data_IF_071584812143
#
_entry.id   IF_071584812143
#
_cell.length_a   1.000
_cell.length_b   1.000
_cell.length_c   1.000
_cell.angle_alpha   90.00
_cell.angle_beta   90.00
_cell.angle_gamma   90.00
#
_symmetry.space_group_name_H-M   'P 1'
#
loop_
_entity.id
_entity.type
_entity.pdbx_description
1 polymer ?
#
# COMPACT_ATOMS: atom_id res chain seq x y z
N UNK A 1 -4.89 -13.51 19.65
CA UNK A 1 -6.02 -13.39 18.18
C UNK A 1 -4.84 -13.35 16.97
N UNK A 2 -5.17 -13.76 15.97
CA UNK A 2 -4.38 -13.90 15.18
C UNK A 2 -4.62 -12.94 14.38
N UNK A 3 -3.62 -11.94 13.99
CA UNK A 3 -3.93 -10.81 13.06
C UNK A 3 -3.94 -11.08 11.71
N UNK A 4 -5.05 -10.83 10.99
CA UNK A 4 -5.18 -11.53 9.64
C UNK A 4 -4.70 -10.13 8.68
N UNK A 5 -3.10 -10.60 8.49
CA UNK A 5 -2.18 -9.79 7.58
C UNK A 5 -2.91 -10.02 6.39
N UNK A 6 -2.24 -8.20 5.29
CA UNK A 6 -2.73 -8.31 4.29
C UNK A 6 -1.35 -8.85 3.58
N UNK A 7 -1.44 -9.57 2.36
CA UNK A 7 -0.70 -10.05 1.38
C UNK A 7 -0.87 -10.31 -0.01
N UNK A 8 0.03 -9.48 -0.71
CA UNK A 8 -0.20 -9.43 -1.76
C UNK A 8 0.85 -10.66 -2.99
N UNK A 9 0.09 -11.18 -3.69
CA UNK A 9 1.09 -12.02 -4.49
C UNK A 9 2.04 -10.98 -5.69
N UNK A 10 2.77 -11.17 -6.16
CA UNK A 10 3.10 -10.28 -7.16
C UNK A 10 4.19 -11.10 -8.47
N UNK A 11 4.24 -10.30 -9.78
CA UNK A 11 4.68 -11.12 -10.71
C UNK A 11 5.55 -10.53 -11.53
N UNK A 12 6.66 -10.04 -11.98
CA UNK A 12 6.73 -9.47 -13.51
C UNK A 12 6.90 -10.05 -14.96
N UNK A 13 6.68 -10.06 -15.86
CA UNK A 13 6.22 -10.33 -16.94
C UNK A 13 7.88 -10.00 -18.09
N UNK A 14 8.94 -10.32 -18.20
CA UNK A 14 9.69 -10.16 -19.35
C UNK A 14 10.26 -10.14 -20.76
N UNK A 15 8.90 -10.45 -21.44
CA UNK A 15 9.01 -10.89 -22.74
C UNK A 15 8.24 -9.93 -23.49
N UNK A 16 8.35 -9.98 -25.03
CA UNK A 16 7.23 -9.82 -26.11
C UNK A 16 5.60 -10.10 -25.62
N UNK A 17 5.18 -10.01 -24.54
CA UNK A 17 3.47 -10.45 -24.23
C UNK A 17 2.69 -9.49 -25.57
N UNK A 18 1.78 -10.34 -26.23
CA UNK A 18 1.05 -9.59 -27.19
C UNK A 18 0.07 -8.82 -26.39
N UNK A 19 0.00 -7.36 -26.05
CA UNK A 19 -1.30 -6.64 -25.57
C UNK A 19 -2.28 -7.44 -25.08
N UNK A 20 -2.96 -7.94 -24.52
CA UNK A 20 -4.18 -8.10 -23.85
C UNK A 20 -5.27 -7.71 -24.41
N UNK A 21 -6.00 -8.00 -25.44
CA UNK A 21 -7.41 -7.44 -25.69
C UNK A 21 -8.24 -6.63 -24.82
N UNK A 22 -8.50 -7.01 -23.79
CA UNK A 22 -9.18 -7.04 -22.37
C UNK A 22 -8.54 -5.68 -21.72
N UNK A 23 -7.17 -5.60 -22.23
CA UNK A 23 -6.76 -4.25 -21.11
C UNK A 23 -5.85 -3.59 -22.67
N UNK A 24 -6.83 -2.68 -23.66
CA UNK A 24 -6.41 -2.07 -24.58
C UNK A 24 -5.39 -0.45 -24.20
N UNK A 25 -6.08 0.07 -23.22
CA UNK A 25 -5.15 1.07 -22.78
C UNK A 25 -3.58 0.82 -22.12
N UNK A 26 -3.20 -0.55 -21.64
CA UNK A 26 -2.28 -1.15 -21.73
C UNK A 26 -1.13 -0.18 -22.19
N UNK A 27 -0.03 0.72 -21.29
CA UNK A 27 1.23 1.72 -21.56
C UNK A 27 0.53 3.01 -21.16
N UNK A 28 -0.90 3.83 -20.99
CA UNK A 28 -0.93 4.47 -21.17
C UNK A 28 -2.12 5.09 -19.88
N UNK A 29 -2.51 3.54 -18.75
CA UNK A 29 -2.95 3.71 -17.30
C UNK A 29 -2.68 2.20 -17.07
N UNK A 30 -3.12 2.33 -15.54
CA UNK A 30 -2.83 1.05 -14.75
C UNK A 30 -4.59 0.54 -14.34
N UNK A 31 -4.61 -0.65 -14.96
CA UNK A 31 -6.08 -1.24 -14.89
C UNK A 31 -6.22 -1.95 -12.90
N UNK A 32 -7.24 -1.76 -12.63
CA UNK A 32 -7.74 -1.75 -11.06
C UNK A 32 -8.36 -2.87 -11.43
N UNK A 33 -8.71 -4.10 -11.23
CA UNK A 33 -9.40 -5.43 -11.38
C UNK A 33 -10.07 -5.78 -9.82
N UNK A 34 -11.36 -5.48 -9.83
CA UNK A 34 -12.02 -5.98 -8.72
C UNK A 34 -12.49 -7.60 -8.72
N UNK A 35 -12.51 -8.18 -7.84
CA UNK A 35 -12.97 -9.47 -7.84
C UNK A 35 -13.53 -9.68 -6.26
N UNK A 36 -14.67 -10.61 -5.74
CA UNK A 36 -14.96 -10.81 -4.42
C UNK A 36 -13.87 -11.51 -3.34
N UNK A 37 -13.88 -9.73 -2.28
CA UNK A 37 -12.85 -10.09 -1.43
C UNK A 37 -11.34 -10.01 -2.01
N UNK A 38 -11.58 -10.02 -3.27
CA UNK A 38 -9.75 -9.64 -3.57
C UNK A 38 -9.91 -8.27 -4.91
N UNK A 39 -8.37 -7.82 -4.89
CA UNK A 39 -8.23 -7.06 -6.03
C UNK A 39 -6.77 -7.19 -6.90
N UNK A 40 -6.83 -7.20 -8.11
CA UNK A 40 -5.90 -7.33 -8.89
C UNK A 40 -5.42 -5.49 -9.39
N UNK A 41 -4.21 -5.37 -9.74
CA UNK A 41 -3.54 -4.05 -10.60
C UNK A 41 -2.37 -4.64 -11.28
N UNK A 42 -2.96 -4.39 -12.37
CA UNK A 42 -1.78 -4.56 -14.00
C UNK A 42 -1.80 -3.35 -14.49
N UNK A 43 -0.33 -3.13 -14.60
CA UNK A 43 0.38 -1.82 -15.58
C UNK A 43 1.53 -2.19 -16.33
N UNK A 44 1.84 -1.39 -17.06
CA UNK A 44 3.53 -1.74 -18.09
C UNK A 44 4.66 -0.93 -17.59
N UNK A 45 5.54 -0.96 -17.44
CA UNK A 45 6.47 -0.99 -17.41
C UNK A 45 7.30 -0.57 -18.43
N UNK A 46 8.65 -0.01 -18.58
CA UNK A 46 9.59 0.54 -19.18
C UNK A 46 9.93 -1.00 -20.38
N UNK A 47 10.22 -1.22 -21.61
CA UNK A 47 10.69 -2.22 -22.11
C UNK A 47 9.70 -3.04 -22.71
N UNK A 48 8.48 -3.05 -22.73
CA UNK A 48 7.54 -3.50 -22.87
C UNK A 48 7.59 -4.70 -22.15
N UNK A 49 7.40 -4.71 -20.23
CA UNK A 49 7.55 -5.51 -19.68
C UNK A 49 5.99 -5.06 -18.34
N UNK A 50 5.59 -6.05 -18.44
CA UNK A 50 4.13 -6.25 -17.36
C UNK A 50 4.29 -6.12 -15.98
N UNK A 51 3.96 -5.46 -15.23
CA UNK A 51 3.68 -6.24 -14.07
C UNK A 51 2.33 -6.24 -13.23
N UNK A 52 2.09 -7.26 -12.24
CA UNK A 52 0.89 -7.35 -11.77
C UNK A 52 0.66 -7.60 -10.24
N UNK A 53 0.32 -7.32 -9.48
CA UNK A 53 -0.14 -7.09 -7.92
C UNK A 53 -1.54 -8.01 -7.61
N UNK A 54 -1.62 -9.10 -6.81
CA UNK A 54 -2.92 -9.27 -6.81
C UNK A 54 -2.70 -9.70 -4.88
N UNK A 55 -3.98 -8.61 -4.47
CA UNK A 55 -3.88 -8.28 -3.34
C UNK A 55 -4.92 -9.91 -2.20
N UNK A 56 -4.28 -10.93 -1.64
CA UNK A 56 -5.29 -11.48 -0.99
C UNK A 56 -4.99 -11.64 0.58
N UNK A 57 -6.25 -12.40 1.37
CA UNK A 57 -5.91 -12.24 2.53
C UNK A 57 -5.55 -13.76 3.04
N UNK A 58 -4.70 -13.44 4.40
CA UNK A 58 -3.94 -14.99 4.87
C UNK A 58 -4.21 -15.09 6.03
N UNK A 59 -3.69 -15.96 6.81
CA UNK A 59 -2.92 -16.36 8.24
C UNK A 59 -1.42 -15.78 7.82
N UNK A 60 -1.23 -14.73 8.73
CA UNK A 60 0.32 -14.43 8.85
C UNK A 60 1.31 -15.78 9.00
N UNK A 61 2.01 -16.13 7.83
CA UNK A 61 3.05 -16.87 7.08
C UNK A 61 4.23 -17.14 8.51
N UNK A 62 4.86 -18.19 8.14
CA UNK A 62 6.30 -17.84 9.08
C UNK A 62 7.05 -17.68 8.14
N UNK A 63 8.18 -16.06 8.76
CA UNK A 63 8.91 -15.27 7.90
C UNK A 63 9.95 -15.74 8.13
N UNK A 64 11.34 -15.97 7.30
CA UNK A 64 12.82 -16.58 7.85
C UNK A 64 13.16 -15.29 7.84
N UNK A 65 13.78 -15.08 9.06
CA UNK A 65 14.22 -13.29 9.46
C UNK A 65 13.57 -12.57 9.34
N UNK A 66 14.45 -10.99 8.53
CA UNK A 66 13.21 -10.01 8.61
C UNK A 66 12.62 -9.87 7.38
N UNK A 67 13.17 -10.58 6.21
CA UNK A 67 12.43 -10.42 5.03
C UNK A 67 11.27 -10.34 4.96
N UNK A 68 10.21 -9.43 4.22
CA UNK A 68 8.81 -9.65 4.19
C UNK A 68 8.51 -10.39 2.82
N UNK A 69 9.17 -10.47 2.24
CA UNK A 69 9.22 -11.12 0.80
C UNK A 69 9.42 -13.44 1.21
N UNK A 70 8.64 -13.63 0.66
CA UNK A 70 9.15 -15.12 0.79
C UNK A 70 8.95 -15.36 -0.85
N UNK A 71 9.90 -16.39 -0.97
CA UNK A 71 9.71 -17.32 -2.20
C UNK A 71 8.77 -18.10 -1.88
N UNK A 72 7.83 -18.85 -2.74
CA UNK A 72 6.89 -19.39 -3.26
C UNK A 72 7.08 -20.74 -3.49
N UNK A 73 6.49 -22.28 -2.97
CA UNK A 73 7.00 -23.24 -3.48
C UNK A 73 6.33 -23.67 -4.99
N UNK A 74 6.47 -24.43 -5.45
CA UNK A 74 5.72 -24.94 -6.56
C UNK A 74 4.37 -25.34 -6.68
N UNK A 75 4.08 -25.67 -5.20
CA UNK A 75 2.98 -26.09 -4.90
C UNK A 75 2.17 -24.68 -4.86
N UNK A 76 2.42 -23.55 -3.98
CA UNK A 76 1.79 -22.44 -3.80
C UNK A 76 1.59 -22.00 -5.34
N UNK A 77 2.54 -21.91 -6.32
CA UNK A 77 2.72 -21.36 -7.29
C UNK A 77 1.56 -21.93 -8.25
N UNK A 78 0.71 -23.14 -7.98
CA UNK A 78 -0.07 -24.22 -9.04
C UNK A 78 -1.44 -23.92 -8.25
N UNK A 79 -1.18 -23.73 -7.01
CA UNK A 79 -2.89 -23.17 -6.30
C UNK A 79 -2.93 -22.06 -6.51
N UNK A 80 -2.16 -20.81 -6.87
CA UNK A 80 -1.98 -19.12 -6.98
C UNK A 80 -2.86 -19.47 -8.83
N UNK A 81 -1.91 -20.22 -9.41
CA UNK A 81 -2.92 -20.50 -11.22
C UNK A 81 -4.07 -21.12 -10.96
N UNK A 82 -4.22 -22.08 -10.15
CA UNK A 82 -5.88 -22.31 -10.46
C UNK A 82 -6.82 -21.54 -9.61
N UNK A 83 -6.57 -20.71 -8.47
CA UNK A 83 -7.06 -19.64 -8.35
C UNK A 83 -7.37 -18.33 -9.19
N UNK A 84 -6.15 -18.48 -9.87
CA UNK A 84 -6.57 -17.19 -10.84
C UNK A 84 -7.31 -17.38 -12.23
N UNK A 85 -7.36 -18.66 -12.78
CA UNK A 85 -8.28 -19.20 -13.41
C UNK A 85 -9.80 -18.99 -12.92
N UNK A 86 -10.08 -19.00 -11.78
CA UNK A 86 -11.61 -19.44 -11.29
C UNK A 86 -12.05 -17.74 -11.08
N UNK A 87 -11.04 -16.61 -10.47
CA UNK A 87 -11.44 -15.19 -10.33
C UNK A 87 -11.08 -14.62 -11.21
N UNK A 88 -10.47 -14.84 -12.38
CA UNK A 88 -10.07 -13.48 -13.22
C UNK A 88 -10.41 -13.90 -14.54
N UNK A 89 -10.42 -13.05 -15.64
CA UNK A 89 -11.00 -13.15 -16.46
C UNK A 89 -9.80 -14.22 -17.38
N UNK A 90 -9.70 -14.52 -18.63
CA UNK A 90 -8.72 -15.26 -19.44
C UNK A 90 -7.37 -14.53 -19.73
N UNK A 91 -7.52 -13.24 -20.04
CA UNK A 91 -6.29 -12.82 -20.15
C UNK A 91 -5.06 -12.48 -18.75
N UNK A 92 -5.88 -12.31 -17.91
CA UNK A 92 -5.04 -11.58 -16.42
C UNK A 92 -4.62 -13.03 -16.03
N UNK A 93 -5.98 -14.06 -15.92
CA UNK A 93 -5.04 -15.72 -15.25
C UNK A 93 -3.72 -16.11 -16.24
N UNK A 94 -3.88 -15.77 -17.58
CA UNK A 94 -3.15 -16.15 -18.38
C UNK A 94 -1.64 -15.52 -18.37
N UNK A 95 -1.55 -14.25 -18.01
CA UNK A 95 -0.33 -13.67 -17.60
C UNK A 95 -0.15 -14.47 -16.35
N UNK A 96 -0.87 -14.17 -15.43
CA UNK A 96 -0.62 -15.03 -14.01
C UNK A 96 0.52 -16.60 -13.82
N UNK A 97 -0.32 -16.64 -14.92
CA UNK A 97 0.24 -18.38 -15.31
C UNK A 97 1.65 -18.33 -16.12
N UNK A 98 2.05 -17.37 -17.04
CA UNK A 98 3.12 -17.34 -17.90
C UNK A 98 4.15 -16.71 -17.03
N UNK A 99 3.69 -16.15 -15.60
CA UNK A 99 4.60 -15.66 -14.62
C UNK A 99 5.51 -16.95 -14.11
N UNK A 100 6.76 -17.05 -14.53
CA UNK A 100 8.09 -17.75 -14.27
C UNK A 100 8.23 -17.62 -12.47
N UNK A 101 8.51 -16.64 -12.18
CA UNK A 101 8.86 -16.63 -10.62
C UNK A 101 8.00 -15.71 -9.78
N UNK A 102 6.94 -15.68 -9.66
CA UNK A 102 5.98 -15.24 -9.07
C UNK A 102 6.64 -15.35 -7.07
N UNK A 103 6.37 -13.95 -6.62
CA UNK A 103 6.37 -13.92 -5.16
C UNK A 103 5.30 -13.31 -4.25
N UNK A 104 5.37 -13.83 -2.86
CA UNK A 104 4.42 -13.29 -2.22
C UNK A 104 5.19 -12.38 -0.93
N UNK A 105 4.36 -10.68 -0.89
CA UNK A 105 5.24 -9.92 0.11
C UNK A 105 3.92 -9.87 0.83
N UNK A 106 4.33 -9.44 2.38
CA UNK A 106 3.18 -9.64 3.86
C UNK A 106 3.31 -7.79 3.82
N UNK A 107 1.84 -7.55 3.69
CA UNK A 107 2.09 -5.69 4.11
C UNK A 107 1.89 -5.85 5.31
N UNK A 108 2.65 -4.88 6.00
CA UNK A 108 2.51 -4.44 7.57
C UNK A 108 2.15 -2.95 7.38
N UNK A 109 1.34 -2.70 8.43
CA UNK A 109 1.11 -0.83 8.39
C UNK A 109 1.77 -0.49 9.79
N UNK A 110 1.99 0.87 10.60
CA UNK A 110 2.13 1.12 11.71
C UNK A 110 1.17 0.81 12.69
N UNK A 111 0.08 0.04 12.65
CA UNK A 111 -1.37 -0.09 13.34
C UNK A 111 -1.36 1.01 13.64
N UNK A 112 -1.54 1.21 14.85
CA UNK A 112 -2.17 2.98 15.28
C UNK A 112 -0.93 3.77 15.15
N UNK A 113 -1.72 4.72 14.49
CA UNK A 113 -0.88 6.08 14.20
C UNK A 113 0.39 6.86 15.13
N UNK A 114 1.70 6.87 14.53
CA UNK A 114 2.46 7.39 15.63
C UNK A 114 1.83 8.17 16.91
N UNK A 115 2.23 8.52 17.90
CA UNK A 115 1.64 9.94 18.82
C UNK A 115 2.02 11.17 18.93
N UNK A 116 3.58 11.21 18.28
CA UNK A 116 4.66 12.15 17.56
C UNK A 116 5.27 12.01 16.63
N UNK A 117 6.05 12.98 15.92
CA UNK A 117 6.86 12.98 14.94
C UNK A 117 8.47 13.51 15.46
N UNK A 118 8.68 14.07 17.21
CA UNK A 118 9.99 14.09 16.96
C UNK A 118 10.10 14.36 18.87
N UNK A 119 11.44 14.01 19.29
CA UNK A 119 11.55 13.45 20.29
C UNK A 119 13.03 14.52 20.63
N UNK A 120 13.81 13.71 21.69
CA UNK A 120 14.69 14.38 22.59
C UNK A 120 15.04 16.16 22.31
N UNK A 121 13.58 16.58 22.67
CA UNK A 121 14.45 17.94 22.28
C UNK A 121 14.20 18.66 21.86
N UNK A 122 13.68 18.42 20.45
CA UNK A 122 13.86 18.57 19.03
C UNK A 122 15.17 18.12 18.73
N UNK A 123 15.82 17.42 18.49
CA UNK A 123 16.65 16.69 18.31
C UNK A 123 16.83 15.21 17.23
N UNK A 124 15.44 14.77 17.67
CA UNK A 124 15.39 13.34 16.51
C UNK A 124 13.78 13.82 15.53
N UNK A 125 13.78 13.75 14.33
CA UNK A 125 12.55 13.85 13.73
C UNK A 125 12.20 12.73 13.32
N UNK A 126 11.15 11.94 13.31
CA UNK A 126 10.41 11.10 12.17
C UNK A 126 10.01 11.57 10.92
N UNK A 127 10.05 10.67 9.70
CA UNK A 127 9.75 10.86 8.31
C UNK A 127 9.80 9.68 7.56
N UNK A 128 9.07 9.86 6.71
CA UNK A 128 8.40 8.70 5.81
C UNK A 128 8.33 7.39 6.67
N UNK A 129 8.39 5.85 6.25
CA UNK A 129 7.94 5.33 6.52
C UNK A 129 8.03 4.80 8.06
N UNK A 130 9.15 5.51 8.62
CA UNK A 130 9.66 5.49 10.36
C UNK A 130 8.93 6.37 10.95
N UNK A 131 7.89 7.28 10.26
CA UNK A 131 6.51 7.78 10.72
C UNK A 131 5.53 7.30 10.28
N UNK A 132 5.43 6.87 9.43
CA UNK A 132 3.62 6.42 8.62
C UNK A 132 3.77 5.33 7.88
N UNK A 133 4.54 4.29 8.17
CA UNK A 133 4.21 2.63 7.27
C UNK A 133 3.33 2.77 7.42
N UNK A 134 2.84 2.49 6.19
CA UNK A 134 1.13 2.50 5.59
C UNK A 134 1.08 1.27 4.63
N UNK A 135 -0.73 0.77 4.37
CA UNK A 135 -0.64 -0.30 3.18
C UNK A 135 -0.33 0.80 1.66
N UNK A 136 -0.20 -0.04 0.61
CA UNK A 136 -0.40 0.53 -0.79
C UNK A 136 -1.49 0.97 -0.99
N UNK A 137 -2.75 0.91 -0.25
CA UNK A 137 -3.83 1.13 -1.33
C UNK A 137 -4.27 2.64 -1.68
N UNK A 138 -3.50 3.51 -0.61
CA UNK A 138 -3.67 4.98 -0.67
C UNK A 138 -2.65 5.48 -2.04
N UNK A 139 -1.56 4.58 -2.52
CA UNK A 139 -0.38 4.76 -3.31
C UNK A 139 -0.17 6.36 -2.90
N UNK A 140 0.33 6.34 -1.70
CA UNK A 140 0.67 8.23 -1.42
C UNK A 140 2.00 8.26 -0.37
N UNK A 141 2.48 6.82 -0.12
CA UNK A 141 3.49 6.77 1.03
C UNK A 141 5.04 7.62 0.46
N UNK A 142 5.32 7.71 -0.88
CA UNK A 142 6.87 8.14 -1.38
C UNK A 142 6.34 9.52 -1.32
N UNK A 143 5.40 10.52 -1.99
CA UNK A 143 4.60 11.71 -1.80
C UNK A 143 4.31 12.20 -0.11
N UNK A 144 3.91 11.35 0.27
CA UNK A 144 3.87 11.70 1.92
C UNK A 144 5.51 11.74 2.34
N UNK A 145 6.22 10.95 2.36
CA UNK A 145 8.10 11.51 2.57
C UNK A 145 8.16 12.25 1.93
N UNK A 146 8.34 12.58 0.75
CA UNK A 146 8.93 14.08 0.15
C UNK A 146 8.39 15.16 0.59
N UNK A 147 7.09 15.38 0.51
CA UNK A 147 6.20 16.16 1.47
C UNK A 147 6.77 16.19 3.42
N UNK A 148 7.21 15.68 4.18
CA UNK A 148 8.09 15.42 5.07
C UNK A 148 9.32 16.55 5.25
N UNK A 149 10.05 15.91 4.12
CA UNK A 149 11.26 16.29 3.70
C UNK A 149 11.26 17.90 3.95
N UNK A 150 10.39 18.05 2.78
CA UNK A 150 9.89 19.90 2.45
C UNK A 150 9.56 20.52 3.42
N UNK A 151 8.50 20.16 4.27
CA UNK A 151 8.06 20.78 5.23
C UNK A 151 9.30 20.53 6.79
N UNK A 152 9.78 19.36 6.86
CA UNK A 152 10.73 19.69 7.78
C UNK A 152 12.05 20.90 7.32
N UNK A 153 12.44 20.75 6.10
CA UNK A 153 13.51 21.69 5.66
C UNK A 153 12.82 23.50 5.76
N UNK A 154 11.62 23.55 5.38
CA UNK A 154 10.96 25.06 5.84
C UNK A 154 11.17 25.24 7.16
N UNK A 155 10.66 24.20 8.27
CA UNK A 155 10.51 24.41 9.67
C UNK A 155 11.73 24.52 10.45
N UNK A 156 12.94 24.03 9.31
CA UNK A 156 14.18 24.35 10.28
C UNK A 156 14.84 25.65 9.39
N UNK A 157 14.69 26.00 8.67
CA UNK A 157 15.31 27.25 7.51
C UNK A 157 14.65 27.99 7.93
N UNK A 158 13.41 28.55 8.97
CA UNK A 158 12.79 29.76 9.19
C UNK A 158 13.60 30.09 10.56
N UNK A 159 14.59 28.82 10.87
CA UNK A 159 15.17 29.09 12.69
C UNK A 159 17.12 29.08 12.72
N UNK A 160 17.38 29.10 10.90
CA UNK A 160 18.64 28.64 10.95
C UNK A 160 19.80 30.23 11.22
N UNK A 161 18.84 31.18 11.52
CA UNK A 161 20.04 32.47 11.70
C UNK A 161 20.53 32.46 13.32
N UNK A 162 20.10 31.90 13.96
CA UNK A 162 20.43 31.57 15.33
C UNK A 162 20.20 30.06 15.94
N UNK A 163 20.85 29.37 15.65
CA UNK A 163 20.83 27.88 15.85
C UNK A 163 21.20 27.70 17.19
N UNK A 164 20.52 26.98 18.29
CA UNK A 164 20.60 27.05 20.08
C UNK A 164 19.21 25.69 19.80
N UNK A 165 19.25 25.24 20.81
CA UNK A 165 18.68 23.97 21.41
C UNK A 165 16.87 24.63 21.34
N UNK A 166 16.69 25.57 21.82
CA UNK A 166 15.36 26.33 21.42
C UNK A 166 14.51 26.52 20.17
N UNK A 167 15.42 27.03 19.34
CA UNK A 167 15.33 27.09 18.38
C UNK A 167 15.03 25.67 16.87
N UNK A 168 15.96 24.72 17.36
CA UNK A 168 15.43 23.55 17.05
C UNK A 168 14.47 22.65 17.54
N UNK A 169 13.98 22.82 18.99
CA UNK A 169 13.00 22.52 19.35
C UNK A 169 11.53 23.03 18.53
N UNK A 170 11.69 24.35 18.54
CA UNK A 170 10.38 24.75 17.84
C UNK A 170 9.91 24.66 16.31
N UNK A 171 11.15 24.45 15.76
CA UNK A 171 11.23 23.80 14.13
C UNK A 171 11.04 22.68 14.32
N UNK A 172 10.93 21.98 15.13
CA UNK A 172 10.34 20.30 15.13
C UNK A 172 9.05 20.31 15.35
N UNK A 173 8.40 21.33 16.69
CA UNK A 173 7.19 21.40 17.12
C UNK A 173 6.50 21.92 15.99
N UNK A 174 7.02 22.82 15.26
CA UNK A 174 5.68 23.08 14.08
C UNK A 174 5.84 22.39 12.70
N UNK A 175 7.19 21.06 12.45
CA UNK A 175 6.68 20.28 11.85
C UNK A 175 5.73 19.16 12.35
N UNK A 176 5.70 19.03 13.49
CA UNK A 176 5.36 17.80 14.10
C UNK A 176 3.50 18.27 13.96
N UNK A 177 3.25 19.45 14.44
CA UNK A 177 1.57 20.17 14.39
C UNK A 177 1.38 20.32 12.61
N UNK A 178 2.10 20.61 11.80
CA UNK A 178 1.89 20.66 10.10
C UNK A 178 1.50 18.95 9.50
N UNK A 179 2.22 18.03 9.86
CA UNK A 179 2.55 16.82 9.44
C UNK A 179 1.65 15.91 10.64
N UNK A 180 1.58 15.33 11.63
CA UNK A 180 1.21 14.81 12.23
C UNK A 180 -0.27 14.51 12.45
N UNK A 181 -1.08 15.27 12.42
CA UNK A 181 -2.54 14.92 12.01
C UNK A 181 -3.13 14.31 10.69
N UNK A 182 -1.98 14.81 9.58
CA UNK A 182 -2.14 14.57 7.68
C UNK A 182 -1.67 13.38 7.84
N UNK A 183 -0.60 12.64 8.40
CA UNK A 183 0.21 11.47 8.19
C UNK A 183 -0.57 10.64 8.75
N UNK A 184 -1.24 10.53 9.96
CA UNK A 184 -2.25 9.70 10.82
C UNK A 184 -3.52 9.59 9.85
N UNK A 185 -4.12 10.61 9.62
CA UNK A 185 -5.13 10.45 8.86
C UNK A 185 -4.89 9.57 7.28
N UNK A 186 -3.86 9.22 6.80
CA UNK A 186 -3.25 8.91 5.57
C UNK A 186 -2.88 7.07 5.85
N UNK A 187 -2.51 7.19 7.34
CA UNK A 187 -2.41 5.71 7.58
C UNK A 187 -3.54 4.87 7.55
N UNK A 188 -4.92 5.65 8.45
CA UNK A 188 -6.13 5.20 8.47
C UNK A 188 -6.75 4.93 7.33
N UNK A 189 -6.42 5.96 6.60
CA UNK A 189 -7.58 6.22 5.22
C UNK A 189 -7.05 4.68 4.02
N UNK A 190 -5.62 4.80 4.40
CA UNK A 190 -5.44 3.79 3.16
C UNK A 190 -5.21 2.26 3.84
N UNK A 191 -5.47 2.07 4.87
CA UNK A 191 -6.03 1.05 5.61
C UNK A 191 -7.46 0.47 5.48
N UNK A 192 -8.38 1.41 5.51
CA UNK A 192 -9.76 1.33 4.87
C UNK A 192 -10.10 1.02 3.86
N UNK A 193 -9.39 1.57 2.60
CA UNK A 193 -9.37 1.23 0.87
C UNK A 193 -8.62 -0.38 0.92
N UNK A 194 -8.01 -0.05 1.58
CA UNK A 194 -7.31 -2.01 1.51
C UNK A 194 -8.72 -2.74 1.96
N UNK A 195 -8.80 -2.75 3.08
CA UNK A 195 -10.09 -3.21 3.81
C UNK A 195 -11.60 -3.21 3.10
N UNK A 196 -11.98 -2.35 2.17
CA UNK A 196 -12.92 -2.38 1.63
C UNK A 196 -12.63 -2.98 0.05
N UNK A 197 -11.28 -3.26 -0.70
CA UNK A 197 -11.07 -3.59 -1.58
C UNK A 197 -11.07 -4.95 -1.68
N UNK A 198 -11.04 -5.51 0.11
CA UNK A 198 -10.63 -6.72 0.11
C UNK A 198 -12.04 -7.68 0.56
N UNK A 199 -12.85 -6.81 0.49
CA UNK A 199 -14.21 -7.57 1.34
C UNK A 199 -14.09 -7.79 2.70
N UNK A 200 -13.06 -7.04 3.13
CA UNK A 200 -12.83 -7.17 4.95
C UNK A 200 -13.79 -5.95 5.71
N UNK A 201 -14.28 -5.96 6.93
CA UNK A 201 -14.85 -4.93 7.48
C UNK A 201 -14.16 -3.62 7.73
N UNK A 202 -14.70 -2.91 7.67
CA UNK A 202 -14.42 -1.37 7.64
C UNK A 202 -14.44 -0.54 8.58
N UNK A 203 -15.69 -0.76 9.24
CA UNK A 203 -16.26 0.10 11.13
C UNK A 203 -15.61 -0.65 12.19
N UNK A 204 -16.17 -0.32 13.27
CA UNK A 204 -15.93 -0.23 14.70
C UNK A 204 -17.29 -1.49 14.68
N UNK A 205 -18.51 -1.51 14.06
CA UNK A 205 -19.34 -2.06 14.68
C UNK A 205 -19.92 -3.49 13.94
N UNK A 206 -18.31 -3.90 12.98
CA UNK A 206 -17.94 -5.37 12.06
C UNK A 206 -18.79 -4.99 10.59
N UNK A 207 -19.26 -3.73 10.36
CA UNK A 207 -19.89 -3.24 8.88
C UNK A 207 -18.53 -3.83 8.13
N UNK A 208 -18.86 -4.79 6.68
CA UNK A 208 -18.33 -4.76 5.57
C UNK A 208 -19.02 -3.85 4.13
N UNK A 209 -18.61 -2.97 3.56
CA UNK A 209 -18.81 -2.59 2.29
C UNK A 209 -19.24 -3.55 1.31
N UNK A 210 -20.35 -3.26 0.80
CA UNK A 210 -20.56 -3.85 -0.47
C UNK A 210 -21.10 -2.50 -1.26
N UNK A 211 -20.11 -3.13 -2.53
CA UNK A 211 -20.24 -1.75 -3.76
C UNK A 211 -21.55 -2.01 -4.14
N UNK A 212 -22.43 -3.06 -4.32
CA UNK A 212 -23.55 -3.33 -4.97
C UNK A 212 -24.59 -2.45 -4.62
N UNK A 213 -24.27 -2.31 -2.90
CA UNK A 213 -25.91 -1.88 -2.20
C UNK A 213 -24.97 -0.66 -1.66
N UNK A 214 -24.16 -0.38 -1.85
CA UNK A 214 -23.71 0.92 -0.68
C UNK A 214 -24.33 2.12 -1.72
N UNK A 215 -24.79 2.86 -0.44
CA UNK A 215 -25.85 4.36 -0.17
C UNK A 215 -24.46 5.44 -0.73
N UNK A 216 -25.18 6.61 -1.31
CA UNK A 216 -24.49 7.60 -1.99
C UNK A 216 -23.88 7.63 -0.47
N UNK A 217 -24.28 8.32 0.19
CA UNK A 217 -23.30 8.67 1.26
C UNK A 217 -21.97 7.95 1.56
N UNK A 218 -22.71 6.57 1.50
CA UNK A 218 -21.05 5.83 2.38
C UNK A 218 -20.38 5.49 1.22
N UNK A 219 -20.84 6.06 0.03
CA UNK A 219 -19.89 6.20 -0.90
C UNK A 219 -19.36 7.45 -1.20
N UNK A 220 -19.61 8.63 -0.91
CA UNK A 220 -19.28 10.03 -0.50
C UNK A 220 -18.03 9.84 0.53
N UNK A 221 -17.83 8.76 1.77
CA UNK A 221 -16.82 8.32 2.57
C UNK A 221 -16.00 8.14 2.33
N UNK A 222 -16.09 7.49 0.63
CA UNK A 222 -14.72 6.84 0.30
C UNK A 222 -13.74 7.88 -0.19
N UNK A 223 -14.25 9.28 -0.35
CA UNK A 223 -13.44 10.17 -1.07
C UNK A 223 -12.91 10.73 -0.27
#
# INVERSE_FOLDING_TARGET
>A
MARRLRLHRQGELHHHVRHPQAYPELGNCLYFDLAYKTHAVLYELPNNRLNWIWYINGAEPVLPGSSVTMKVSDAMVEEMREEAKRVWGPELARLMRETVEPFVNVIYDAGEPTPRLSWAGGRVALVGDAAHATTPHGLRSTNMSVVDARVLGRCLARYCREPCARSRARALAEYEAARLPVVAAQVLHARRLGRLKQGLVVGSHGEVFDARTATEEEVSQLR
#
